data_IF_299374015280
#
_entry.id   IF_299374015280
#
_cell.length_a   1.000
_cell.length_b   1.000
_cell.length_c   1.000
_cell.angle_alpha   90.00
_cell.angle_beta   90.00
_cell.angle_gamma   90.00
#
_symmetry.space_group_name_H-M   'P 1'
#
loop_
_entity.id
_entity.type
_entity.pdbx_description
1 polymer ?
#
# COMPACT_ATOMS: atom_id res chain seq x y z
N UNK A 1 4.53 -6.03 -23.47
CA UNK A 1 4.46 -4.95 -22.12
C UNK A 1 4.38 -6.47 -21.06
N UNK A 2 5.39 -6.17 -20.52
CA UNK A 2 5.48 -7.03 -19.54
C UNK A 2 5.16 -6.17 -18.02
N UNK A 3 3.95 -7.12 -17.67
CA UNK A 3 3.65 -6.60 -16.25
C UNK A 3 4.94 -6.81 -15.52
N UNK A 4 5.14 -5.42 -14.65
CA UNK A 4 5.66 -6.15 -13.80
C UNK A 4 4.62 -6.25 -12.30
N UNK A 5 4.61 -7.68 -12.25
CA UNK A 5 3.88 -7.85 -10.85
C UNK A 5 4.44 -7.55 -9.90
N UNK A 6 3.76 -7.58 -8.85
CA UNK A 6 4.26 -7.77 -7.00
C UNK A 6 4.87 -8.79 -6.67
N UNK A 7 5.92 -9.03 -6.69
CA UNK A 7 6.40 -10.56 -6.07
C UNK A 7 5.67 -10.68 -4.38
N UNK A 8 4.49 -11.34 -4.32
CA UNK A 8 3.68 -11.00 -3.76
C UNK A 8 3.26 -12.06 -3.24
N UNK A 9 2.97 -12.91 -2.27
CA UNK A 9 2.34 -13.97 -1.88
C UNK A 9 0.69 -13.93 -1.27
N UNK A 10 -0.14 -14.06 -2.17
CA UNK A 10 -1.61 -14.04 -2.13
C UNK A 10 -2.20 -14.69 -1.32
N UNK A 11 -2.86 -14.85 -0.44
CA UNK A 11 -3.83 -15.86 0.59
C UNK A 11 -5.48 -15.96 0.09
N UNK A 12 -5.75 -16.03 -0.81
CA UNK A 12 -6.89 -16.05 -1.62
C UNK A 12 -8.22 -16.91 -0.61
N UNK A 13 -7.46 -18.34 0.09
CA UNK A 13 -8.26 -18.68 1.21
C UNK A 13 -8.11 -18.12 2.54
N UNK A 14 -8.18 -17.11 2.67
CA UNK A 14 -8.57 -16.07 3.93
C UNK A 14 -9.01 -15.10 3.46
N UNK A 15 -9.40 -14.90 2.54
CA UNK A 15 -10.14 -13.52 1.65
C UNK A 15 -11.18 -13.24 3.01
N UNK A 16 -11.39 -11.60 2.92
CA UNK A 16 -12.39 -11.28 4.18
C UNK A 16 -13.27 -9.99 3.44
N UNK A 17 -14.88 -9.75 3.70
CA UNK A 17 -15.17 -8.63 3.53
C UNK A 17 -14.63 -7.70 4.16
N UNK A 18 -14.23 -6.20 3.81
CA UNK A 18 -14.21 -5.45 4.13
C UNK A 18 -15.52 -4.52 3.75
N UNK A 19 -15.12 -2.93 4.70
CA UNK A 19 -15.53 -1.73 4.04
C UNK A 19 -15.10 -0.91 3.60
N UNK A 20 -15.26 -0.54 2.81
CA UNK A 20 -14.53 1.06 2.12
C UNK A 20 -15.05 2.58 1.85
N UNK A 21 -15.32 3.08 1.03
CA UNK A 21 -15.77 4.29 0.91
C UNK A 21 -17.02 3.95 -0.23
N UNK A 22 -17.07 2.66 -0.96
CA UNK A 22 -17.80 2.41 -2.37
C UNK A 22 -18.85 1.34 -1.22
N UNK A 23 -18.81 0.72 -0.10
CA UNK A 23 -19.49 -0.03 0.25
C UNK A 23 -18.67 -1.26 0.39
N UNK A 24 -19.41 -2.43 0.73
CA UNK A 24 -18.96 -3.91 1.13
C UNK A 24 -17.57 -3.77 -0.39
N UNK A 25 -16.53 -4.87 -0.08
CA UNK A 25 -15.33 -5.22 -1.03
C UNK A 25 -15.08 -6.59 -0.60
N UNK A 26 -14.73 -7.22 -1.55
CA UNK A 26 -13.76 -8.30 -0.93
C UNK A 26 -12.49 -8.09 -0.85
N UNK A 27 -11.60 -8.38 0.03
CA UNK A 27 -10.06 -8.29 0.10
C UNK A 27 -9.05 -9.62 0.45
N UNK A 28 -8.42 -9.65 -0.21
CA UNK A 28 -7.81 -11.02 -0.53
C UNK A 28 -5.98 -10.24 0.72
N UNK A 29 -5.81 -11.18 1.17
CA UNK A 29 -4.51 -10.77 2.14
C UNK A 29 -3.68 -11.18 1.66
N UNK A 30 -2.10 -10.20 1.47
CA UNK A 30 -1.23 -10.83 0.81
C UNK A 30 -0.06 -10.11 2.04
N UNK A 31 1.11 -11.24 1.51
CA UNK A 31 2.96 -10.28 2.14
C UNK A 31 3.60 -10.17 0.72
N UNK A 32 3.65 -9.33 1.24
CA UNK A 32 4.76 -8.34 0.22
C UNK A 32 6.28 -8.80 0.92
N UNK A 33 7.31 -9.45 0.23
CA UNK A 33 8.75 -9.54 0.92
C UNK A 33 9.48 -8.31 1.33
N UNK A 34 9.57 -7.13 0.77
CA UNK A 34 10.07 -6.22 1.12
C UNK A 34 9.31 -4.90 -0.02
N UNK A 35 9.27 -3.75 1.24
CA UNK A 35 8.50 -2.45 0.81
C UNK A 35 9.31 -1.27 1.11
N UNK A 36 9.96 -0.54 0.15
CA UNK A 36 10.87 0.52 0.41
C UNK A 36 10.11 1.94 0.39
N UNK A 37 9.94 2.94 0.96
CA UNK A 37 9.40 3.85 0.74
C UNK A 37 10.48 5.20 1.36
N UNK A 38 11.07 5.67 0.37
CA UNK A 38 12.27 7.24 0.29
C UNK A 38 13.46 5.96 1.66
N UNK A 39 13.71 6.83 2.43
CA UNK A 39 15.00 5.64 3.42
C UNK A 39 14.70 4.37 4.42
N UNK A 40 13.40 4.58 4.28
CA UNK A 40 12.74 3.48 4.98
C UNK A 40 12.34 2.17 4.60
N UNK A 41 12.39 0.81 5.34
CA UNK A 41 12.32 -0.20 4.38
C UNK A 41 11.66 -1.14 5.47
N UNK A 42 10.55 -2.40 4.83
CA UNK A 42 9.94 -2.76 5.84
C UNK A 42 9.97 -4.39 4.85
N UNK A 43 10.07 -5.44 5.61
CA UNK A 43 9.75 -6.30 5.27
C UNK A 43 9.18 -7.65 5.66
N UNK A 44 8.54 -8.50 5.26
CA UNK A 44 7.33 -8.96 4.87
C UNK A 44 6.28 -8.69 5.60
N UNK A 45 5.81 -7.57 5.01
CA UNK A 45 4.74 -6.19 4.81
C UNK A 45 3.34 -6.78 4.61
N UNK A 46 2.39 -7.21 5.50
CA UNK A 46 1.14 -7.86 5.35
C UNK A 46 0.44 -6.31 4.55
N UNK A 47 -0.69 -6.66 3.88
CA UNK A 47 -1.63 -5.93 3.16
C UNK A 47 -2.70 -6.95 2.50
N UNK A 48 -3.54 -5.81 1.94
CA UNK A 48 -4.59 -6.39 1.60
C UNK A 48 -4.67 -5.96 -0.24
N UNK A 49 -5.26 -7.05 -0.87
CA UNK A 49 -5.58 -6.65 -2.71
C UNK A 49 -6.93 -6.75 -2.28
N UNK A 50 -7.60 -5.58 -3.27
CA UNK A 50 -8.88 -6.24 -3.40
C UNK A 50 -9.65 -4.91 -4.84
N UNK A 51 -10.48 -4.71 -5.21
CA UNK A 51 -11.38 -3.68 -5.97
C UNK A 51 -11.00 -2.31 -5.96
N UNK A 52 -9.66 -1.98 -6.36
CA UNK A 52 -9.28 -0.59 -5.57
C UNK A 52 -10.78 0.35 -6.61
N UNK A 53 -11.35 1.39 -6.26
CA UNK A 53 -12.42 2.34 -6.83
C UNK A 53 -12.21 2.05 -8.26
N UNK A 54 -13.07 1.80 -9.13
CA UNK A 54 -12.95 1.68 -10.77
C UNK A 54 -12.05 3.50 -10.89
N UNK A 55 -11.25 2.93 -11.80
CA UNK A 55 -10.30 3.82 -12.15
C UNK A 55 -8.91 4.87 -11.25
N UNK A 56 -8.77 4.25 -10.09
CA UNK A 56 -7.90 5.02 -9.24
C UNK A 56 -6.11 4.57 -9.79
N UNK A 57 -6.27 3.42 -10.49
CA UNK A 57 -5.20 2.80 -10.57
C UNK A 57 -4.72 3.91 -12.32
N UNK A 58 -5.45 4.81 -12.44
CA UNK A 58 -4.87 5.67 -13.43
C UNK A 58 -5.20 7.19 -13.45
N UNK A 59 -6.06 7.55 -12.18
CA UNK A 59 -6.75 8.73 -11.45
C UNK A 59 -5.80 10.49 -12.24
N UNK A 60 -4.28 9.34 -11.90
CA UNK A 60 -3.58 11.00 -11.56
C UNK A 60 -3.03 11.11 -12.72
N UNK A 61 -2.94 10.56 -13.70
CA UNK A 61 -1.87 10.68 -15.10
C UNK A 61 -0.43 9.75 -14.68
N UNK A 62 -0.45 8.71 -13.92
CA UNK A 62 0.58 8.13 -13.98
C UNK A 62 -0.42 6.30 -13.17
N UNK A 63 0.25 5.31 -13.13
CA UNK A 63 -0.10 4.17 -12.78
C UNK A 63 -0.16 4.20 -10.72
N UNK A 64 -0.96 4.30 -10.12
CA UNK A 64 -0.89 4.02 -8.83
C UNK A 64 -0.91 2.40 -8.88
N UNK A 65 0.15 1.81 -8.53
CA UNK A 65 0.65 0.06 -8.40
C UNK A 65 -0.09 -0.29 -6.37
N UNK A 66 -0.21 0.85 -5.71
CA UNK A 66 -0.78 0.50 -4.36
C UNK A 66 -0.79 1.52 -3.23
N UNK A 67 -1.44 1.44 -2.19
CA UNK A 67 -1.11 2.97 -1.15
C UNK A 67 -0.76 2.26 0.05
N UNK A 68 0.51 3.11 0.50
CA UNK A 68 0.87 2.36 2.03
C UNK A 68 -0.37 3.12 2.88
N UNK A 69 -0.62 1.95 3.81
CA UNK A 69 -1.87 2.62 4.75
C UNK A 69 -0.74 2.95 6.12
N UNK A 70 -1.51 3.73 6.97
CA UNK A 70 -1.04 4.02 8.24
C UNK A 70 -0.33 3.02 9.34
N UNK A 71 -1.05 1.86 9.30
CA UNK A 71 0.26 0.39 9.72
C UNK A 71 1.37 0.75 9.28
N UNK A 72 2.01 0.35 8.38
CA UNK A 72 3.26 0.98 7.53
C UNK A 72 4.01 1.56 8.58
N UNK A 73 3.51 3.19 8.88
CA UNK A 73 4.35 4.27 9.02
C UNK A 73 4.39 3.87 10.46
N UNK A 74 3.44 3.30 11.11
CA UNK A 74 3.50 3.04 12.46
C UNK A 74 4.83 3.02 13.01
N UNK A 75 5.33 2.48 12.54
CA UNK A 75 7.16 1.40 12.91
C UNK A 75 8.12 2.73 12.83
N UNK A 76 7.37 3.93 12.13
CA UNK A 76 8.87 5.04 12.13
C UNK A 76 8.36 6.41 12.94
N UNK A 77 9.17 6.91 12.98
CA UNK A 77 8.79 8.26 13.59
C UNK A 77 8.99 9.15 12.40
N UNK A 78 7.80 9.82 12.33
CA UNK A 78 7.45 10.58 10.84
C UNK A 78 6.84 11.91 10.79
N UNK A 79 6.69 12.71 10.11
CA UNK A 79 5.86 14.02 9.82
C UNK A 79 6.15 14.16 8.23
N UNK A 80 4.74 14.73 8.58
CA UNK A 80 4.80 15.54 7.09
C UNK A 80 4.81 17.05 7.14
N UNK A 81 6.04 17.81 6.18
CA UNK A 81 6.30 19.35 5.97
C UNK A 81 5.70 19.36 4.57
N UNK A 82 3.95 20.37 5.12
CA UNK A 82 3.28 21.04 4.44
C UNK A 82 3.32 21.99 3.76
N UNK A 83 4.84 22.65 3.74
CA UNK A 83 5.40 23.93 3.22
C UNK A 83 6.35 23.29 2.16
N UNK A 84 6.83 22.44 2.12
CA UNK A 84 7.80 21.56 1.21
C UNK A 84 6.94 20.56 0.58
N UNK A 85 5.90 19.88 1.32
CA UNK A 85 5.33 18.97 0.28
C UNK A 85 5.81 17.85 0.63
N UNK A 86 6.54 17.37 1.71
CA UNK A 86 7.88 16.38 1.69
C UNK A 86 7.66 15.52 3.27
N UNK A 87 7.37 13.95 3.23
CA UNK A 87 7.53 13.43 3.97
C UNK A 87 9.07 12.99 5.20
N UNK A 88 9.18 13.19 6.20
CA UNK A 88 10.12 13.41 6.77
C UNK A 88 10.38 12.20 7.65
N UNK A 89 11.30 11.53 7.90
CA UNK A 89 11.53 10.26 8.81
C UNK A 89 12.46 10.46 9.61
N UNK A 90 12.66 10.20 11.20
CA UNK A 90 13.85 10.55 12.27
C UNK A 90 14.67 8.90 11.66
N UNK A 91 16.24 9.32 11.71
CA UNK A 91 17.03 8.36 12.15
C UNK A 91 17.89 8.59 12.80
N UNK A 92 17.85 7.18 13.48
CA UNK A 92 18.42 6.91 14.50
C UNK A 92 19.60 6.05 14.27
#
# INVERSE_FOLDING_TARGET
MRQAGLAAALRPEEALTGVGGGGAQQLVPVTVPEVRFGPVVQRKVEGLVGPVFPGLEWRFGFRVGGIIAQDFLRSYRWTIDWTQMRLWFETF
#
